data_IF_693803952791
#
_entry.id   IF_693803952791
#
_cell.length_a   1.000
_cell.length_b   1.000
_cell.length_c   1.000
_cell.angle_alpha   90.00
_cell.angle_beta   90.00
_cell.angle_gamma   90.00
#
_symmetry.space_group_name_H-M   'P 1'
#
loop_
_entity.id
_entity.type
_entity.pdbx_description
1 polymer ?
#
# COMPACT_ATOMS: atom_id res chain seq x y z
N UNK A 1 -57.45 -18.66 57.49
CA UNK A 1 -57.65 -18.95 56.09
C UNK A 1 -56.56 -17.46 56.08
N UNK A 2 -55.10 -17.49 55.36
CA UNK A 2 -54.18 -16.48 55.46
C UNK A 2 -53.95 -15.65 54.66
N UNK A 3 -53.64 -14.31 55.43
CA UNK A 3 -53.27 -12.80 54.51
C UNK A 3 -51.90 -12.81 53.79
N UNK A 4 -51.85 -13.25 52.84
CA UNK A 4 -50.93 -12.74 52.01
C UNK A 4 -50.56 -11.45 51.54
N UNK A 5 -49.19 -10.96 52.27
CA UNK A 5 -48.35 -9.71 52.16
C UNK A 5 -47.86 -9.49 50.86
N UNK A 6 -48.04 -8.99 49.74
CA UNK A 6 -47.79 -8.58 48.47
C UNK A 6 -46.07 -7.43 48.54
N UNK A 7 -44.81 -7.98 49.20
CA UNK A 7 -43.67 -7.37 49.05
C UNK A 7 -43.24 -6.64 47.51
N UNK A 8 -43.52 -5.24 47.32
CA UNK A 8 -43.00 -5.27 45.58
C UNK A 8 -41.91 -4.63 46.59
N UNK A 9 -41.03 -5.63 45.57
CA UNK A 9 -39.25 -5.02 45.17
C UNK A 9 -38.99 -4.57 44.41
N UNK A 10 -38.71 -3.54 44.01
CA UNK A 10 -38.12 -2.48 43.43
C UNK A 10 -36.95 -2.75 42.70
N UNK A 11 -36.55 -3.30 41.34
CA UNK A 11 -35.80 -3.49 40.80
C UNK A 11 -35.51 -2.25 40.04
N UNK A 12 -34.30 -1.76 40.81
CA UNK A 12 -33.52 -0.60 40.01
C UNK A 12 -32.63 -0.82 39.21
N UNK A 13 -33.23 -0.94 37.76
CA UNK A 13 -31.71 -1.43 36.68
C UNK A 13 -30.86 -0.01 36.78
N UNK A 14 -29.79 0.06 37.69
CA UNK A 14 -28.75 1.16 37.08
C UNK A 14 -28.43 0.53 36.18
N UNK A 15 -28.37 1.28 35.12
CA UNK A 15 -28.29 1.20 33.58
C UNK A 15 -26.49 2.17 33.96
N UNK A 16 -25.09 1.73 33.78
CA UNK A 16 -24.02 2.10 33.96
C UNK A 16 -23.81 2.04 32.44
N UNK A 17 -24.26 4.22 32.22
CA UNK A 17 -24.14 4.30 31.02
C UNK A 17 -22.21 4.52 31.25
N UNK A 18 -21.61 4.01 30.39
CA UNK A 18 -20.27 4.08 29.95
C UNK A 18 -20.72 5.42 29.46
N UNK A 19 -19.97 6.35 30.17
CA UNK A 19 -19.29 7.81 29.78
C UNK A 19 -18.02 7.77 29.19
N UNK A 20 -18.24 7.35 27.37
CA UNK A 20 -16.84 7.18 26.41
C UNK A 20 -16.71 8.70 26.38
N UNK A 21 -15.36 9.13 27.02
CA UNK A 21 -14.87 10.15 27.29
C UNK A 21 -14.69 10.32 25.45
N UNK A 22 -14.77 11.28 24.96
CA UNK A 22 -14.85 11.81 23.81
C UNK A 22 -13.54 11.80 23.18
N UNK A 23 -12.89 11.15 22.36
CA UNK A 23 -11.16 10.95 21.99
C UNK A 23 -11.41 12.32 21.26
N UNK A 24 -9.95 13.12 21.23
CA UNK A 24 -9.78 14.10 20.74
C UNK A 24 -9.16 13.61 19.53
N UNK A 25 -9.73 14.09 18.65
CA UNK A 25 -9.49 13.59 17.35
C UNK A 25 -7.43 13.77 17.28
N UNK A 26 -7.23 15.36 17.34
CA UNK A 26 -6.24 15.90 16.89
C UNK A 26 -5.11 14.63 17.62
N UNK A 27 -5.41 14.84 19.35
CA UNK A 27 -4.33 14.44 20.09
C UNK A 27 -4.39 12.60 19.97
N UNK A 28 -5.53 11.82 19.14
CA UNK A 28 -5.30 10.59 19.22
C UNK A 28 -4.11 10.16 17.89
N UNK A 29 -4.42 11.26 16.51
CA UNK A 29 -3.42 11.04 15.56
C UNK A 29 -2.46 11.35 16.10
N UNK A 30 -1.84 11.88 16.43
CA UNK A 30 -0.59 12.39 17.26
C UNK A 30 0.18 11.32 17.98
N UNK A 31 -0.81 10.52 18.79
CA UNK A 31 -1.06 9.42 19.08
C UNK A 31 0.00 8.38 18.57
N UNK A 32 -1.08 8.21 17.53
CA UNK A 32 -0.85 7.10 16.79
C UNK A 32 0.39 7.07 15.75
N UNK A 33 0.24 8.48 15.12
CA UNK A 33 1.69 9.06 14.63
C UNK A 33 2.86 8.63 14.92
N UNK A 34 3.53 9.17 16.34
CA UNK A 34 4.52 9.01 17.49
C UNK A 34 4.21 7.05 17.37
N UNK A 35 3.40 6.60 17.66
CA UNK A 35 3.75 5.07 17.32
C UNK A 35 4.26 4.60 16.50
N UNK A 36 3.51 5.29 15.08
CA UNK A 36 3.73 4.32 13.96
C UNK A 36 5.29 4.96 13.52
N UNK A 37 5.48 6.15 13.68
CA UNK A 37 6.96 6.44 13.81
C UNK A 37 7.95 5.43 13.93
N UNK A 38 7.91 5.17 15.72
CA UNK A 38 8.95 4.51 16.05
C UNK A 38 8.97 2.83 16.01
N UNK A 39 7.81 2.49 15.54
CA UNK A 39 7.87 0.75 14.96
C UNK A 39 7.72 0.74 13.86
N UNK A 40 7.26 1.07 13.11
CA UNK A 40 7.12 0.80 11.75
C UNK A 40 8.22 0.53 10.57
N UNK A 41 9.97 0.54 11.15
CA UNK A 41 10.98 0.44 10.71
C UNK A 41 10.93 -1.01 10.80
N UNK A 42 12.66 -1.40 10.89
CA UNK A 42 12.94 -2.70 10.60
C UNK A 42 13.18 -3.31 12.28
N UNK A 43 13.15 -2.60 13.42
CA UNK A 43 12.76 -2.63 14.78
C UNK A 43 11.12 -2.27 15.21
N UNK A 44 10.86 -2.88 15.82
CA UNK A 44 9.15 -2.78 16.28
C UNK A 44 8.63 -3.59 17.25
N UNK A 45 8.03 -2.77 18.15
CA UNK A 45 6.88 -3.76 19.31
C UNK A 45 5.88 -3.62 19.36
N UNK A 46 4.70 -4.54 19.43
CA UNK A 46 3.39 -4.72 19.85
C UNK A 46 3.23 -3.88 21.32
N UNK A 47 2.00 -3.01 20.73
CA UNK A 47 1.32 -2.71 22.19
C UNK A 47 -0.28 -3.00 22.38
N UNK A 48 -0.26 -4.42 23.16
CA UNK A 48 -1.36 -4.89 23.42
C UNK A 48 -2.77 -3.82 23.88
N UNK A 49 -2.33 -2.60 24.59
CA UNK A 49 -3.05 -1.66 25.32
C UNK A 49 -3.37 -0.59 24.21
N UNK A 50 -2.78 -0.54 23.14
CA UNK A 50 -3.47 0.51 22.02
C UNK A 50 -4.55 -0.40 21.18
N UNK A 51 -5.02 -1.30 20.53
CA UNK A 51 -5.70 -2.04 20.10
C UNK A 51 -7.22 -1.69 21.12
N UNK A 52 -6.80 -1.67 22.51
CA UNK A 52 -7.72 -2.00 23.59
C UNK A 52 -8.60 -0.64 23.69
N UNK A 53 -7.71 0.39 23.62
CA UNK A 53 -8.31 1.39 23.67
C UNK A 53 -8.84 2.08 22.48
N UNK A 54 -8.79 1.84 21.10
CA UNK A 54 -9.31 2.10 20.37
C UNK A 54 -10.59 1.42 19.67
N UNK A 55 -11.00 0.07 20.46
CA UNK A 55 -11.95 -0.92 19.97
C UNK A 55 -13.45 0.18 20.02
N UNK A 56 -13.86 -0.03 18.92
CA UNK A 56 -15.29 0.09 19.08
C UNK A 56 -15.59 1.76 18.40
N UNK A 57 -14.24 2.35 18.14
CA UNK A 57 -13.90 4.03 17.66
C UNK A 57 -13.63 3.75 16.60
N UNK A 58 -13.79 5.18 15.97
CA UNK A 58 -13.20 5.36 14.52
C UNK A 58 -11.97 5.02 14.19
N UNK A 59 -11.03 5.18 15.55
CA UNK A 59 -9.68 4.81 14.88
C UNK A 59 -9.17 3.50 15.24
N UNK A 60 -10.44 2.14 14.98
CA UNK A 60 -10.46 1.21 15.66
C UNK A 60 -9.31 0.62 14.30
N UNK A 61 -9.90 0.26 12.82
CA UNK A 61 -8.79 -0.15 11.98
C UNK A 61 -7.61 0.60 11.63
N UNK A 62 -7.17 1.90 11.70
CA UNK A 62 -6.17 2.39 11.73
C UNK A 62 -5.01 1.92 12.77
N UNK A 63 -5.55 1.90 13.87
CA UNK A 63 -4.96 1.75 15.27
C UNK A 63 -4.38 -0.08 14.99
N UNK A 64 -5.02 -1.01 14.35
CA UNK A 64 -5.09 -2.26 14.48
C UNK A 64 -3.97 -2.43 13.24
N UNK A 65 -4.35 -1.60 12.20
CA UNK A 65 -2.87 -1.40 11.06
C UNK A 65 -1.89 -0.39 11.87
N UNK A 66 -1.79 -0.03 12.05
CA UNK A 66 -0.42 0.38 12.83
C UNK A 66 0.21 -0.29 13.90
N UNK A 67 -0.48 -1.43 14.58
CA UNK A 67 -0.18 -2.32 15.42
C UNK A 67 0.54 -3.69 14.76
N UNK A 68 -0.32 -3.99 13.66
CA UNK A 68 0.55 -5.26 12.77
C UNK A 68 1.40 -4.75 12.02
N UNK A 69 2.02 -3.50 11.98
CA UNK A 69 2.57 -2.96 11.03
C UNK A 69 3.94 -2.88 11.75
N UNK A 70 3.74 -2.43 13.47
CA UNK A 70 4.68 -2.85 14.25
C UNK A 70 5.35 -3.86 14.34
N UNK A 71 4.78 -5.33 14.18
CA UNK A 71 5.16 -6.33 14.60
C UNK A 71 6.10 -6.68 13.21
N UNK A 72 7.24 -8.05 13.78
CA UNK A 72 8.51 -8.36 13.30
C UNK A 72 7.34 -10.17 12.31
N UNK A 73 7.56 -9.96 11.30
CA UNK A 73 6.82 -10.92 10.31
C UNK A 73 5.98 -10.95 10.13
N UNK A 74 5.03 -9.88 10.07
CA UNK A 74 3.68 -9.41 10.44
C UNK A 74 3.25 -9.78 9.38
N UNK A 75 1.23 -9.42 9.34
CA UNK A 75 0.06 -10.43 8.41
C UNK A 75 0.05 -9.04 7.82
N UNK A 76 0.52 -8.32 7.46
CA UNK A 76 -0.16 -6.53 6.66
C UNK A 76 -0.99 -6.86 5.34
N UNK A 77 -0.18 -8.03 4.96
CA UNK A 77 -0.78 -8.77 3.38
C UNK A 77 -2.10 -9.50 3.78
N UNK A 78 -2.73 -9.93 4.72
CA UNK A 78 -3.72 -10.28 4.88
C UNK A 78 -4.98 -9.56 4.70
N UNK A 79 -6.02 -10.09 4.49
CA UNK A 79 -7.38 -9.49 3.71
C UNK A 79 -7.94 -8.41 4.16
N UNK A 80 -7.80 -8.35 5.94
CA UNK A 80 -8.08 -7.26 6.29
C UNK A 80 -7.55 -5.88 6.65
N UNK A 81 -6.47 -6.03 5.76
CA UNK A 81 -5.61 -4.98 5.95
C UNK A 81 -5.08 -4.78 4.21
N UNK A 82 -5.30 -5.72 3.77
CA UNK A 82 -4.81 -5.66 1.84
C UNK A 82 -6.42 -5.17 1.14
N UNK A 83 -7.75 -5.17 2.04
CA UNK A 83 -8.52 -4.81 1.82
C UNK A 83 -9.02 -3.06 1.50
N UNK A 84 -9.80 -2.54 0.32
CA UNK A 84 -9.34 -0.89 0.73
C UNK A 84 -10.64 -0.61 1.60
N UNK A 85 -9.70 0.50 2.69
CA UNK A 85 -10.48 1.22 3.83
C UNK A 85 -11.76 1.88 3.47
N UNK A 86 -12.19 1.71 4.15
CA UNK A 86 -13.54 3.37 4.22
C UNK A 86 -12.67 4.39 4.10
N UNK A 87 -13.69 5.72 3.66
CA UNK A 87 -13.47 7.25 3.50
C UNK A 87 -12.78 7.24 4.67
N UNK A 88 -13.43 7.14 5.80
CA UNK A 88 -13.33 7.50 7.31
C UNK A 88 -11.55 7.17 7.82
N UNK A 89 -11.85 5.46 7.30
CA UNK A 89 -10.36 5.14 7.73
C UNK A 89 -8.53 5.68 7.07
N UNK A 90 -9.30 6.26 5.97
CA UNK A 90 -8.30 6.68 4.52
C UNK A 90 -8.14 7.72 5.32
N UNK A 91 -8.88 8.48 5.44
CA UNK A 91 -8.53 9.87 5.77
C UNK A 91 -7.68 10.30 7.24
N UNK A 92 -8.15 9.65 8.27
CA UNK A 92 -7.27 9.56 9.62
C UNK A 92 -6.24 8.74 9.27
N UNK A 93 -6.13 7.81 8.42
CA UNK A 93 -4.42 7.11 8.06
C UNK A 93 -3.48 8.19 7.25
N UNK A 94 -4.03 8.79 6.29
CA UNK A 94 -3.37 9.78 5.98
C UNK A 94 -3.02 10.69 6.59
N UNK A 95 -3.71 11.24 7.43
CA UNK A 95 -3.27 12.32 8.36
C UNK A 95 -2.24 12.06 9.08
N UNK A 96 -2.15 10.55 10.22
CA UNK A 96 -1.46 10.30 10.71
C UNK A 96 0.18 10.08 9.86
N UNK A 97 -0.22 9.56 8.90
CA UNK A 97 1.76 9.74 7.39
C UNK A 97 1.84 11.01 7.50
N UNK A 98 1.02 12.02 7.43
CA UNK A 98 1.16 13.45 7.53
C UNK A 98 2.37 13.81 8.27
N UNK A 99 1.61 13.66 9.68
CA UNK A 99 2.12 13.69 11.12
C UNK A 99 3.57 13.30 11.20
N UNK A 100 3.16 11.97 11.00
CA UNK A 100 5.00 10.70 10.58
C UNK A 100 5.98 11.78 9.77
N UNK A 101 5.79 12.20 8.29
CA UNK A 101 6.37 12.85 8.06
C UNK A 101 6.74 14.61 8.72
N UNK A 102 6.25 15.24 8.76
CA UNK A 102 6.35 15.82 9.36
C UNK A 102 7.83 15.92 10.98
N UNK A 103 7.44 14.64 11.55
CA UNK A 103 8.38 14.15 12.57
C UNK A 103 9.88 13.92 12.08
N UNK A 104 9.72 13.75 10.22
CA UNK A 104 11.35 13.82 9.48
C UNK A 104 12.28 15.18 8.95
N UNK A 105 10.81 15.85 9.00
CA UNK A 105 11.86 17.29 8.72
C UNK A 105 12.82 17.91 9.66
N UNK A 106 13.76 19.15 8.92
CA UNK A 106 14.74 19.53 9.45
C UNK A 106 14.42 20.58 11.07
N UNK A 107 12.81 21.01 10.04
CA UNK A 107 12.26 21.97 11.03
C UNK A 107 10.74 21.81 11.16
N UNK A 108 10.47 21.11 12.19
CA UNK A 108 8.47 20.01 11.90
C UNK A 108 7.93 21.24 12.22
N UNK A 109 6.71 21.34 12.17
CA UNK A 109 5.88 22.03 12.81
C UNK A 109 5.27 21.35 14.33
N UNK A 110 4.18 21.97 14.42
CA UNK A 110 3.88 21.30 15.52
C UNK A 110 2.95 20.15 15.30
N UNK A 111 2.77 19.23 15.47
CA UNK A 111 2.29 17.62 15.05
C UNK A 111 0.63 18.16 15.48
N UNK A 112 0.00 18.61 16.52
CA UNK A 112 -0.98 19.20 16.24
C UNK A 112 -1.52 20.15 15.43
N UNK A 113 -0.73 20.93 14.77
CA UNK A 113 -1.31 22.01 13.53
C UNK A 113 -1.11 21.36 12.49
N UNK A 114 -0.32 20.31 12.10
CA UNK A 114 -0.46 19.58 10.85
C UNK A 114 -1.88 18.49 11.14
N UNK A 115 -1.61 17.74 12.52
CA UNK A 115 -3.05 17.46 12.30
C UNK A 115 -4.44 17.86 12.09
N UNK A 116 -4.55 18.97 12.31
CA UNK A 116 -5.69 20.00 12.30
C UNK A 116 -5.94 20.06 10.78
N UNK A 117 -4.60 20.54 10.16
CA UNK A 117 -4.65 20.87 8.85
C UNK A 117 -5.38 19.91 7.60
N UNK A 118 -4.57 18.76 8.11
CA UNK A 118 -5.03 17.65 7.19
C UNK A 118 -6.22 17.03 7.75
N UNK A 119 -6.80 17.25 8.70
CA UNK A 119 -8.14 16.62 9.39
C UNK A 119 -9.15 17.36 8.09
N UNK A 120 -9.19 18.73 8.12
CA UNK A 120 -9.68 19.94 7.30
C UNK A 120 -9.93 19.57 5.86
N UNK A 121 -8.10 19.88 5.23
CA UNK A 121 -8.10 20.11 3.99
C UNK A 121 -8.61 18.74 3.24
N UNK A 122 -9.02 18.70 1.91
CA UNK A 122 -9.69 18.33 0.83
C UNK A 122 -8.75 17.62 0.02
N UNK A 123 -8.50 15.96 0.49
CA UNK A 123 -7.22 15.37 -0.25
C UNK A 123 -7.90 14.26 -0.54
N UNK A 124 -7.24 13.80 -2.13
CA UNK A 124 -7.81 12.83 -3.39
C UNK A 124 -7.95 11.63 -2.25
N UNK A 125 -8.88 10.89 -2.74
CA UNK A 125 -8.65 9.73 -2.26
C UNK A 125 -7.98 8.94 -3.38
N UNK A 126 -7.89 9.11 -3.80
CA UNK A 126 -6.47 8.33 -4.88
C UNK A 126 -5.08 8.84 -4.33
N UNK A 127 -4.59 9.79 -3.39
CA UNK A 127 -3.60 10.43 -2.85
C UNK A 127 -3.66 9.72 -1.02
N UNK A 128 -5.36 10.05 -0.24
CA UNK A 128 -5.09 8.49 0.95
C UNK A 128 -4.98 7.18 0.39
N UNK A 129 -5.59 6.70 -0.76
CA UNK A 129 -4.97 5.33 -0.71
C UNK A 129 -3.89 4.92 -1.04
N UNK A 130 -2.81 5.50 -1.94
CA UNK A 130 -1.19 5.34 -2.17
C UNK A 130 -0.92 5.19 -1.12
N UNK A 131 -1.19 6.50 0.39
CA UNK A 131 -0.64 6.47 1.51
C UNK A 131 -0.79 5.73 2.04
N UNK A 132 -1.68 5.04 2.13
CA UNK A 132 -2.44 3.45 2.52
C UNK A 132 -1.35 2.49 2.31
N UNK A 133 -1.46 2.01 0.57
CA UNK A 133 -1.01 1.28 0.55
C UNK A 133 1.01 1.03 0.41
N UNK A 134 1.17 2.20 0.40
CA UNK A 134 2.63 2.97 0.38
C UNK A 134 3.34 2.56 1.94
N UNK A 135 2.69 2.71 2.54
CA UNK A 135 2.48 2.58 4.17
C UNK A 135 2.58 0.91 4.25
N UNK A 136 1.71 0.02 3.77
CA UNK A 136 1.65 -1.59 3.83
C UNK A 136 2.63 -1.93 2.98
N UNK A 137 3.31 -1.47 2.12
CA UNK A 137 4.31 -2.52 1.26
C UNK A 137 5.93 -1.92 2.06
N UNK A 138 6.14 -0.71 2.37
CA UNK A 138 6.89 -0.71 3.64
C UNK A 138 7.22 -1.12 4.31
N UNK A 139 5.88 -1.46 4.88
CA UNK A 139 5.74 -2.13 6.03
C UNK A 139 6.61 -3.69 5.86
N UNK A 140 6.24 -4.38 4.87
CA UNK A 140 6.69 -5.94 3.72
C UNK A 140 7.44 -5.61 3.84
N UNK A 141 8.40 -4.77 3.13
CA UNK A 141 9.83 -4.71 2.84
C UNK A 141 10.33 -4.75 4.03
N UNK A 142 10.22 -3.71 5.11
CA UNK A 142 11.29 -4.02 6.30
C UNK A 142 10.94 -5.07 7.28
N UNK A 143 9.45 -5.76 7.36
CA UNK A 143 9.22 -6.90 8.69
C UNK A 143 8.98 -8.13 7.98
N UNK A 144 9.31 -8.46 6.65
CA UNK A 144 8.46 -9.63 6.00
C UNK A 144 9.33 -10.09 4.58
N UNK A 145 10.60 -10.15 4.98
CA UNK A 145 11.84 -10.16 3.89
C UNK A 145 12.66 -11.32 4.53
N UNK A 146 13.30 -12.55 3.99
CA UNK A 146 12.68 -12.65 2.69
C UNK A 146 11.12 -13.55 3.05
N UNK A 147 10.33 -12.98 1.82
CA UNK A 147 8.80 -12.86 1.46
C UNK A 147 8.92 -14.19 0.62
N UNK A 148 7.81 -14.47 0.06
CA UNK A 148 7.43 -15.08 -1.08
C UNK A 148 6.02 -15.28 -1.27
N UNK A 149 5.69 -14.44 -1.91
CA UNK A 149 4.02 -14.28 -2.45
C UNK A 149 3.39 -14.70 -3.73
N UNK A 150 4.43 -15.81 -4.17
CA UNK A 150 4.13 -16.35 -5.31
C UNK A 150 2.80 -17.13 -5.64
N UNK A 151 2.31 -17.58 -3.78
CA UNK A 151 1.34 -18.34 -4.25
C UNK A 151 -0.09 -17.26 -3.50
N UNK A 152 0.19 -15.98 -3.76
CA UNK A 152 -1.10 -15.09 -3.32
C UNK A 152 -1.74 -14.64 -4.37
N UNK A 153 -2.70 -14.73 -4.89
CA UNK A 153 -3.47 -14.14 -5.95
C UNK A 153 -4.16 -12.12 -5.24
N UNK A 154 -3.48 -11.57 -5.65
CA UNK A 154 -4.43 -10.38 -4.85
C UNK A 154 -5.50 -9.76 -5.92
N UNK A 155 -6.70 -10.44 -5.35
CA UNK A 155 -7.88 -9.73 -6.41
C UNK A 155 -8.33 -8.30 -6.11
N UNK A 156 -7.92 -7.72 -6.90
CA UNK A 156 -8.29 -6.23 -6.71
C UNK A 156 -9.94 -6.02 -7.01
N UNK A 157 -10.78 -7.00 -7.72
CA UNK A 157 -12.04 -6.92 -7.90
C UNK A 157 -12.85 -7.25 -6.48
N UNK A 158 -12.22 -7.99 -5.57
CA UNK A 158 -12.69 -8.04 -4.04
C UNK A 158 -12.10 -7.42 -3.60
N UNK A 159 -11.39 -6.72 -3.27
CA UNK A 159 -10.46 -5.51 -2.66
C UNK A 159 -10.97 -4.46 -2.12
N UNK A 160 -12.19 -4.53 -3.10
CA UNK A 160 -13.35 -2.81 -2.78
C UNK A 160 -12.96 -1.69 -3.34
N UNK A 161 -11.85 -1.76 -4.44
CA UNK A 161 -11.86 -0.61 -4.80
C UNK A 161 -13.09 0.14 -5.86
N UNK A 162 -13.15 1.25 -5.79
CA UNK A 162 -14.30 1.54 -6.56
C UNK A 162 -14.33 1.77 -7.93
N UNK A 163 -12.90 1.93 -8.71
CA UNK A 163 -13.04 2.44 -9.71
C UNK A 163 -11.70 1.87 -10.58
N UNK A 164 -11.03 1.37 -11.78
CA UNK A 164 -10.37 1.16 -12.35
C UNK A 164 -9.35 2.44 -11.73
N UNK A 165 -9.16 3.58 -11.26
CA UNK A 165 -8.20 4.39 -11.11
C UNK A 165 -7.65 4.17 -9.46
N UNK A 166 -8.47 3.24 -8.19
CA UNK A 166 -8.16 3.19 -7.73
C UNK A 166 -7.12 1.78 -7.25
N UNK A 167 -8.06 0.99 -8.62
CA UNK A 167 -7.03 -0.03 -8.57
C UNK A 167 -5.14 -0.20 -9.38
N UNK A 168 -5.14 0.95 -10.37
CA UNK A 168 -4.19 1.48 -10.40
C UNK A 168 -3.11 2.10 -9.13
N UNK A 169 -3.86 2.93 -9.00
CA UNK A 169 -2.65 3.43 -7.35
C UNK A 169 -2.38 2.26 -6.54
N UNK A 170 -2.94 0.90 -6.55
CA UNK A 170 -2.60 -0.16 -5.94
C UNK A 170 -1.50 -0.70 -6.59
N UNK A 171 -1.93 -0.84 -7.72
CA UNK A 171 -0.97 -1.47 -8.46
C UNK A 171 0.40 -0.91 -8.83
N UNK A 172 0.60 0.29 -9.12
CA UNK A 172 1.49 1.22 -9.28
C UNK A 172 2.13 1.26 -7.94
N UNK A 173 1.78 2.06 -6.65
CA UNK A 173 2.34 2.02 -5.60
C UNK A 173 2.70 0.36 -5.23
N UNK A 174 2.01 -0.77 -5.53
CA UNK A 174 2.74 -2.00 -5.25
C UNK A 174 4.50 -1.90 -6.24
N UNK A 175 3.86 -1.75 -7.50
CA UNK A 175 5.53 -1.58 -8.06
C UNK A 175 6.60 -0.60 -7.35
N UNK A 176 6.38 0.29 -7.47
CA UNK A 176 6.81 1.42 -6.67
C UNK A 176 7.64 0.95 -5.48
N UNK A 177 6.75 0.35 -4.40
CA UNK A 177 7.75 -0.12 -2.98
C UNK A 177 8.32 -1.58 -3.64
N UNK A 178 7.87 -2.27 -4.02
CA UNK A 178 8.28 -4.03 -4.23
C UNK A 178 8.90 -4.23 -5.79
N UNK A 179 7.89 -3.60 -6.44
CA UNK A 179 8.05 -4.34 -7.78
C UNK A 179 9.54 -3.44 -8.42
N UNK A 180 9.78 -2.04 -7.85
CA UNK A 180 10.89 -1.75 -8.61
C UNK A 180 12.62 -1.97 -8.28
N UNK A 181 12.39 -3.23 -7.15
CA UNK A 181 13.66 -3.55 -7.28
C UNK A 181 13.75 -4.61 -8.00
N UNK A 182 13.82 -5.09 -8.77
CA UNK A 182 13.67 -5.59 -10.21
C UNK A 182 14.76 -4.59 -10.97
N UNK A 183 14.22 -3.67 -11.41
CA UNK A 183 14.90 -2.74 -11.64
C UNK A 183 16.10 -2.11 -11.11
N UNK A 184 16.24 -2.26 -9.66
CA UNK A 184 17.14 -1.95 -8.77
C UNK A 184 18.35 -2.99 -9.08
N UNK A 185 18.17 -4.30 -8.98
CA UNK A 185 18.76 -5.22 -9.52
C UNK A 185 19.80 -5.17 -10.98
N UNK A 186 18.36 -4.68 -12.02
CA UNK A 186 19.28 -3.92 -13.56
C UNK A 186 20.52 -2.88 -13.40
N UNK A 187 19.89 -2.14 -12.59
CA UNK A 187 20.82 -1.10 -12.49
C UNK A 187 21.99 -0.84 -11.01
N UNK A 188 22.33 -1.76 -10.56
CA UNK A 188 23.38 -2.23 -9.58
C UNK A 188 25.15 -1.90 -10.23
N UNK A 189 25.82 -1.42 -9.19
CA UNK A 189 26.57 -0.71 -9.32
C UNK A 189 27.62 -1.22 -9.83
N UNK A 190 27.75 -2.37 -9.74
CA UNK A 190 28.73 -3.71 -10.29
C UNK A 190 28.29 -4.18 -11.53
N UNK A 191 27.31 -3.59 -12.52
CA UNK A 191 26.26 -4.05 -13.51
C UNK A 191 25.09 -5.13 -13.12
N UNK A 192 24.24 -5.30 -14.16
CA UNK A 192 22.91 -5.88 -13.86
C UNK A 192 23.32 -7.14 -13.03
N UNK A 193 22.54 -7.16 -11.78
CA UNK A 193 22.42 -8.41 -10.66
C UNK A 193 21.22 -9.55 -11.63
N UNK A 194 21.55 -10.23 -11.88
CA UNK A 194 20.44 -11.13 -13.41
C UNK A 194 20.11 -12.40 -11.67
N UNK A 195 20.77 -12.59 -11.50
CA UNK A 195 20.86 -13.88 -10.59
C UNK A 195 19.34 -13.03 -9.33
N UNK A 196 19.80 -12.27 -8.80
CA UNK A 196 18.50 -11.24 -7.95
C UNK A 196 17.49 -11.14 -8.44
N UNK A 197 17.50 -10.20 -10.25
CA UNK A 197 16.23 -10.68 -11.24
C UNK A 197 15.37 -11.89 -11.32
N UNK A 198 16.07 -13.17 -11.42
CA UNK A 198 16.04 -14.42 -11.38
C UNK A 198 15.02 -14.66 -10.04
N UNK A 199 15.79 -14.86 -9.34
CA UNK A 199 15.46 -15.00 -7.89
C UNK A 199 13.63 -14.62 -7.31
N UNK A 200 13.83 -13.08 -7.56
CA UNK A 200 13.08 -11.99 -7.06
C UNK A 200 11.65 -11.78 -7.83
N UNK A 201 11.99 -12.25 -9.35
CA UNK A 201 10.64 -11.97 -9.79
C UNK A 201 9.86 -13.06 -9.60
N UNK A 202 9.87 -14.21 -9.15
CA UNK A 202 8.57 -15.16 -9.20
C UNK A 202 8.25 -15.45 -7.86
N UNK A 203 8.64 -14.23 -7.02
CA UNK A 203 8.37 -14.48 -5.45
C UNK A 203 6.94 -13.06 -5.62
N UNK A 204 6.75 -12.39 -6.85
CA UNK A 204 5.73 -11.53 -6.58
C UNK A 204 4.28 -12.07 -6.59
N UNK A 205 3.17 -11.97 -5.86
CA UNK A 205 1.66 -12.29 -6.14
C UNK A 205 1.55 -12.42 -7.97
N UNK A 206 0.51 -13.10 -7.72
CA UNK A 206 -0.59 -13.01 -8.99
C UNK A 206 -1.63 -11.56 -8.50
N UNK A 207 -1.96 -10.70 -9.53
CA UNK A 207 -2.91 -9.76 -9.45
C UNK A 207 -4.09 -10.37 -10.33
N UNK A 208 -5.24 -10.22 -10.51
CA UNK A 208 -6.66 -10.85 -10.80
C UNK A 208 -6.67 -12.32 -11.53
N UNK A 209 -5.69 -12.80 -10.66
CA UNK A 209 -5.13 -14.38 -11.38
C UNK A 209 -4.29 -14.46 -11.95
N UNK A 210 -3.76 -13.12 -12.69
CA UNK A 210 -2.78 -13.51 -13.72
C UNK A 210 -1.13 -12.75 -13.09
N UNK A 211 -0.27 -12.97 -13.88
CA UNK A 211 0.99 -12.80 -13.66
C UNK A 211 0.88 -11.42 -13.37
N UNK A 212 1.84 -10.50 -12.32
CA UNK A 212 1.68 -8.91 -12.29
C UNK A 212 2.44 -8.24 -13.24
N UNK A 213 3.14 -8.45 -14.68
CA UNK A 213 3.31 -8.12 -15.69
C UNK A 213 1.89 -7.95 -16.63
N UNK A 214 1.09 -8.25 -16.76
CA UNK A 214 -0.22 -8.55 -17.46
C UNK A 214 -1.33 -8.02 -16.75
N UNK A 215 -1.00 -7.04 -16.23
CA UNK A 215 -2.16 -5.94 -15.48
C UNK A 215 -1.66 -4.55 -16.38
N UNK A 216 -2.88 -4.06 -16.85
CA UNK A 216 -2.91 -3.12 -18.00
C UNK A 216 -3.95 -2.02 -17.65
N UNK A 217 -5.03 -1.96 -16.69
CA UNK A 217 -5.77 -1.38 -16.43
C UNK A 217 -5.97 0.27 -16.48
N UNK A 218 -5.20 0.55 -16.99
CA UNK A 218 -4.63 2.32 -16.74
C UNK A 218 -5.72 2.82 -18.03
N UNK A 219 -6.62 2.68 -18.26
CA UNK A 219 -7.82 3.34 -19.65
C UNK A 219 -8.63 4.92 -18.95
N UNK A 220 -7.61 5.49 -18.50
CA UNK A 220 -8.43 6.84 -17.72
C UNK A 220 -7.39 7.95 -18.01
N UNK A 221 -8.07 9.05 -17.80
CA UNK A 221 -7.28 10.05 -18.10
C UNK A 221 -6.31 10.45 -16.28
N UNK A 222 -5.23 10.73 -16.67
CA UNK A 222 -4.07 11.17 -15.79
C UNK A 222 -4.53 12.32 -14.82
N UNK A 223 -4.22 12.17 -13.90
CA UNK A 223 -4.56 13.21 -12.36
C UNK A 223 -3.44 13.55 -11.60
N UNK A 224 -2.94 14.65 -11.00
CA UNK A 224 -2.54 15.24 -10.14
C UNK A 224 -2.73 14.94 -8.55
N UNK A 225 -1.61 14.27 -8.33
CA UNK A 225 -1.86 13.87 -6.51
C UNK A 225 -0.17 14.07 -6.09
N UNK A 226 -0.27 14.98 -4.59
CA UNK A 226 1.36 14.55 -4.16
C UNK A 226 1.78 13.31 -3.83
N UNK A 227 3.10 13.56 -4.37
CA UNK A 227 4.17 12.24 -4.53
C UNK A 227 5.45 13.19 -3.99
N UNK A 228 5.85 12.05 -3.21
CA UNK A 228 7.06 12.04 -2.65
C UNK A 228 7.16 14.18 -2.04
N UNK A 229 6.09 14.80 -1.53
CA UNK A 229 5.98 16.12 -1.01
C UNK A 229 5.80 17.00 -2.75
N UNK A 230 5.84 16.77 -4.00
CA UNK A 230 5.91 17.62 -5.07
C UNK A 230 4.04 16.59 -5.82
N UNK A 231 3.85 18.04 -6.34
CA UNK A 231 2.31 17.94 -7.46
C UNK A 231 2.80 17.33 -8.61
N UNK A 232 2.63 15.97 -8.75
CA UNK A 232 3.11 15.05 -9.68
C UNK A 232 2.10 14.37 -10.87
N UNK A 233 1.68 14.36 -11.82
CA UNK A 233 0.96 13.38 -12.63
C UNK A 233 1.52 12.64 -12.20
N UNK A 234 0.19 11.20 -12.08
CA UNK A 234 0.31 10.23 -11.08
C UNK A 234 1.08 8.92 -12.64
N UNK A 235 0.27 8.90 -14.28
CA UNK A 235 0.94 7.81 -14.18
C UNK A 235 2.32 8.94 -14.98
N UNK A 236 2.56 9.78 -14.82
CA UNK A 236 3.86 10.28 -15.71
C UNK A 236 4.72 10.22 -14.46
N UNK A 237 4.50 9.73 -13.07
CA UNK A 237 5.63 9.16 -12.16
C UNK A 237 5.99 8.06 -12.16
N UNK A 238 4.85 6.76 -12.28
CA UNK A 238 4.67 5.54 -12.06
C UNK A 238 4.82 4.83 -13.06
N UNK A 239 4.45 5.02 -14.22
CA UNK A 239 4.67 4.32 -15.54
C UNK A 239 5.65 3.99 -16.05
N UNK A 240 6.82 5.20 -15.91
CA UNK A 240 8.60 4.40 -16.20
C UNK A 240 8.68 4.10 -15.38
N UNK A 241 8.11 3.38 -13.95
CA UNK A 241 9.14 2.77 -13.05
C UNK A 241 8.56 1.18 -13.45
N UNK A 242 6.83 1.03 -13.31
CA UNK A 242 6.75 -0.06 -14.26
C UNK A 242 7.26 -0.75 -15.83
N UNK A 243 7.25 -0.10 -16.16
CA UNK A 243 8.42 -0.19 -17.47
C UNK A 243 9.55 -0.07 -16.97
N UNK A 244 10.49 0.25 -16.39
CA UNK A 244 11.84 -0.32 -15.82
C UNK A 244 11.89 -1.83 -15.28
N UNK A 245 10.97 -2.21 -14.57
CA UNK A 245 10.80 -3.51 -14.26
C UNK A 245 10.41 -4.45 -14.99
N UNK A 246 9.77 -3.72 -16.00
CA UNK A 246 8.96 -4.72 -16.99
C UNK A 246 10.14 -5.25 -18.31
N UNK A 247 11.47 -3.88 -18.78
CA UNK A 247 12.25 -4.23 -19.17
C UNK A 247 12.99 -5.14 -18.37
N UNK A 248 13.58 -4.93 -16.84
CA UNK A 248 14.82 -5.78 -16.10
C UNK A 248 13.73 -6.97 -15.88
N UNK A 249 13.04 -7.47 -16.30
CA UNK A 249 12.73 -8.85 -16.12
C UNK A 249 12.42 -9.82 -17.51
N UNK A 250 12.47 -8.66 -18.44
CA UNK A 250 12.46 -9.07 -19.88
C UNK A 250 13.65 -9.60 -19.99
N UNK A 251 14.66 -8.50 -20.18
CA UNK A 251 16.25 -8.12 -20.30
C UNK A 251 17.13 -9.84 -19.40
N UNK A 252 16.07 -10.28 -18.44
CA UNK A 252 16.93 -11.39 -17.22
C UNK A 252 16.05 -12.31 -18.31
N UNK A 253 15.39 -12.66 -18.58
CA UNK A 253 14.86 -13.92 -19.61
C UNK A 253 15.54 -14.07 -21.04
N UNK A 254 16.24 -12.68 -21.32
CA UNK A 254 16.96 -13.25 -22.55
C UNK A 254 18.17 -13.36 -22.21
N UNK A 255 18.87 -12.89 -20.75
CA UNK A 255 20.58 -13.07 -20.60
C UNK A 255 20.25 -14.56 -19.86
N UNK A 256 19.53 -15.39 -19.04
CA UNK A 256 19.45 -16.38 -18.24
C UNK A 256 18.74 -17.29 -19.76
N UNK A 257 18.75 -17.17 -20.93
CA UNK A 257 18.58 -18.52 -22.23
C UNK A 257 16.97 -18.83 -21.78
N UNK A 258 16.20 -18.00 -21.09
CA UNK A 258 14.52 -18.87 -20.41
C UNK A 258 14.28 -19.39 -21.85
N UNK A 259 12.89 -19.95 -22.24
CA UNK A 259 12.23 -20.55 -23.31
C UNK A 259 11.89 -19.11 -24.00
N UNK A 260 11.94 -19.30 -25.28
CA UNK A 260 11.18 -18.15 -26.24
C UNK A 260 9.72 -17.88 -26.16
N UNK A 261 8.54 -18.92 -25.60
CA UNK A 261 7.55 -18.89 -25.13
C UNK A 261 7.43 -17.85 -23.99
N UNK A 262 8.37 -17.75 -22.62
CA UNK A 262 8.20 -16.99 -21.48
C UNK A 262 8.40 -15.45 -21.69
N UNK A 263 9.80 -15.63 -22.76
CA UNK A 263 9.94 -14.13 -22.96
C UNK A 263 9.04 -13.62 -23.83
N UNK A 264 7.96 -14.30 -25.24
CA UNK A 264 7.05 -13.58 -25.71
C UNK A 264 5.81 -13.49 -24.77
N UNK A 265 5.45 -14.50 -24.28
CA UNK A 265 4.70 -14.28 -23.01
C UNK A 265 4.67 -13.06 -22.25
N UNK A 266 5.70 -12.62 -21.45
CA UNK A 266 5.81 -10.64 -20.76
C UNK A 266 5.60 -10.13 -22.03
N UNK A 267 6.12 -10.01 -23.25
CA UNK A 267 6.78 -8.96 -23.97
C UNK A 267 5.07 -8.66 -24.97
N UNK A 268 4.24 -9.83 -25.07
CA UNK A 268 3.03 -9.19 -25.91
C UNK A 268 2.18 -9.41 -24.71
N UNK A 269 1.46 -9.79 -23.33
CA UNK A 269 0.82 -9.58 -22.96
C UNK A 269 1.00 -8.60 -21.67
N UNK A 270 1.70 -7.38 -21.80
CA UNK A 270 2.33 -6.98 -20.82
C UNK A 270 2.09 -5.08 -21.57
N UNK A 271 1.76 -3.99 -21.10
CA UNK A 271 2.01 -2.93 -21.19
C UNK A 271 3.28 -2.47 -22.95
N UNK A 272 4.29 -3.34 -22.62
CA UNK A 272 5.07 -3.36 -23.16
C UNK A 272 4.96 -3.44 -24.84
N UNK A 273 3.74 -4.29 -25.05
CA UNK A 273 3.38 -4.73 -26.68
C UNK A 273 2.24 -3.35 -27.04
N UNK A 274 2.19 -2.00 -25.79
CA UNK A 274 0.84 -1.83 -26.49
C UNK A 274 1.38 -0.03 -26.86
N UNK A 275 0.72 0.27 -27.59
CA UNK A 275 1.77 1.75 -28.34
C UNK A 275 1.64 2.97 -27.40
N UNK A 276 0.08 2.70 -26.73
CA UNK A 276 -0.33 3.90 -26.12
C UNK A 276 0.29 4.14 -25.40
N UNK A 277 1.02 3.55 -24.28
CA UNK A 277 1.93 3.78 -23.16
C UNK A 277 3.37 3.53 -23.44
N UNK A 278 3.80 3.75 -24.76
CA UNK A 278 5.29 4.20 -25.40
C UNK A 278 5.89 5.13 -24.58
N UNK A 279 4.83 6.31 -24.23
CA UNK A 279 5.47 7.53 -24.53
C UNK A 279 5.86 7.40 -22.61
N UNK A 280 5.54 7.07 -21.82
CA UNK A 280 6.00 6.70 -20.82
C UNK A 280 7.74 5.47 -20.44
N UNK A 281 7.90 4.96 -21.71
CA UNK A 281 9.40 4.54 -21.77
C UNK A 281 10.30 5.01 -22.00
N UNK A 282 11.29 4.98 -21.15
CA UNK A 282 12.68 5.26 -21.62
C UNK A 282 13.42 4.37 -22.53
N UNK A 283 13.58 3.52 -22.33
CA UNK A 283 14.25 2.26 -23.30
C UNK A 283 13.52 1.92 -24.63
N UNK A 284 12.85 2.56 -25.05
CA UNK A 284 12.15 2.06 -26.38
C UNK A 284 12.91 1.38 -27.35
N UNK A 285 14.17 1.65 -27.22
CA UNK A 285 15.48 1.41 -28.14
C UNK A 285 15.74 0.00 -27.97
N UNK A 286 15.29 -0.65 -26.52
CA UNK A 286 14.83 -2.10 -26.46
C UNK A 286 14.33 -2.67 -26.80
N UNK A 287 13.44 -2.20 -26.65
CA UNK A 287 11.64 -2.89 -26.79
C UNK A 287 11.52 -3.07 -28.49
N UNK A 288 11.67 -1.61 -28.97
CA UNK A 288 11.59 -2.23 -30.43
C UNK A 288 12.55 -2.98 -31.23
N UNK A 289 13.90 -3.16 -31.10
CA UNK A 289 15.15 -4.46 -31.30
C UNK A 289 14.09 -5.71 -31.00
N UNK A 290 13.03 -6.07 -30.26
CA UNK A 290 12.43 -7.23 -30.05
C UNK A 290 10.98 -7.03 -31.47
N UNK A 291 10.52 -6.08 -31.86
CA UNK A 291 9.32 -6.13 -32.71
C UNK A 291 10.46 -6.16 -33.53
N UNK A 292 11.63 -5.29 -34.10
CA UNK A 292 12.16 -5.61 -35.54
C UNK A 292 12.72 -6.91 -36.15
N UNK A 293 13.16 -7.56 -35.27
CA UNK A 293 13.77 -8.63 -35.10
C UNK A 293 12.95 -9.86 -35.85
N UNK A 294 11.96 -9.92 -35.65
CA UNK A 294 10.36 -10.64 -36.46
C UNK A 294 9.79 -10.47 -37.48
N UNK A 295 10.22 -9.26 -38.21
CA UNK A 295 10.12 -8.95 -39.81
C UNK A 295 11.43 -9.88 -40.63
#
# INVERSE_FOLDING_TARGET
MSKALAISTGLTLLTLGAFGQQLNDVQEIVTLAKFYRTNHGLSGSEDAALIAKYQGTKFEHVAAFIQEAAKPNNRIIEREYLSCPDSATLKIFHTIIRVNYNMYEANPEDNTIVAQTYLKKDVSRHEQISAYYSSLFVSVINKNRPFNYSKRNWDLDALGFKDEKEKAVFFLVFVDELGSQLSSYLKAMRGPNWNGIEEYAPLLPLINGKPYYQFDEFYFKDFEMNIYKKDRNFMEYYMPIFYDMLVAHLLMLEQKNKPTAEIHDLLLTSILSKEQYYKYCKRMDVISSHFIKRD
#
